data_IF_158550258013
#
_entry.id   IF_158550258013
#
_cell.length_a   1.000
_cell.length_b   1.000
_cell.length_c   1.000
_cell.angle_alpha   90.00
_cell.angle_beta   90.00
_cell.angle_gamma   90.00
#
_symmetry.space_group_name_H-M   'P 1'
#
loop_
_entity.id
_entity.type
_entity.pdbx_description
1 polymer ?
#
# COMPACT_ATOMS: atom_id res chain seq x y z
N UNK A 1 19.41 -9.92 -23.60
CA UNK A 1 18.07 -10.40 -24.47
C UNK A 1 17.39 -9.56 -24.14
N UNK A 2 16.78 -8.74 -25.68
CA UNK A 2 16.04 -7.54 -25.78
C UNK A 2 14.20 -8.22 -25.49
N UNK A 3 13.85 -6.92 -24.56
CA UNK A 3 12.44 -7.86 -24.18
C UNK A 3 11.00 -6.90 -25.38
N UNK A 4 11.31 -7.09 -26.64
CA UNK A 4 10.45 -6.81 -27.32
C UNK A 4 8.57 -6.29 -27.13
N UNK A 5 8.58 -7.71 -25.68
CA UNK A 5 6.59 -7.32 -25.80
C UNK A 5 6.50 -6.87 -24.38
N UNK A 6 7.60 -6.40 -23.38
CA UNK A 6 7.33 -5.96 -22.36
C UNK A 6 6.73 -6.81 -21.61
N UNK A 7 6.95 -7.88 -21.27
CA UNK A 7 6.25 -8.98 -19.86
C UNK A 7 6.80 -8.61 -18.93
N UNK A 8 7.74 -8.03 -18.21
CA UNK A 8 7.85 -7.47 -17.05
C UNK A 8 7.30 -5.96 -16.75
N UNK A 9 6.71 -5.60 -17.47
CA UNK A 9 5.70 -4.56 -17.65
C UNK A 9 5.09 -4.87 -17.33
N UNK A 10 4.32 -5.93 -17.91
CA UNK A 10 2.81 -6.32 -17.92
C UNK A 10 2.73 -7.05 -16.56
N UNK A 11 3.73 -7.84 -16.00
CA UNK A 11 3.69 -8.86 -14.97
C UNK A 11 3.69 -8.14 -13.88
N UNK A 12 4.28 -6.77 -13.66
CA UNK A 12 4.38 -5.76 -12.71
C UNK A 12 2.97 -5.16 -12.94
N UNK A 13 2.36 -4.83 -13.79
CA UNK A 13 1.00 -4.26 -13.65
C UNK A 13 0.05 -5.13 -13.65
N UNK A 14 -0.01 -6.31 -13.51
CA UNK A 14 -0.88 -7.32 -12.95
C UNK A 14 -0.95 -7.68 -11.70
N UNK A 15 0.58 -7.68 -10.78
CA UNK A 15 0.65 -7.77 -9.85
C UNK A 15 -0.16 -6.61 -8.80
N UNK A 16 0.44 -5.71 -9.31
CA UNK A 16 -0.84 -4.03 -8.56
C UNK A 16 -2.15 -4.46 -8.56
N UNK A 17 -2.63 -5.02 -9.84
CA UNK A 17 -4.25 -5.55 -9.37
C UNK A 17 -4.31 -7.17 -8.36
N UNK A 18 -3.23 -7.95 -8.27
CA UNK A 18 -3.46 -8.50 -7.01
C UNK A 18 -3.35 -8.05 -5.77
N UNK A 19 -2.65 -6.97 -5.49
CA UNK A 19 -2.41 -6.28 -4.69
C UNK A 19 -4.11 -5.83 -4.15
N UNK A 20 -4.44 -4.68 -4.97
CA UNK A 20 -5.77 -4.17 -4.93
C UNK A 20 -7.03 -5.43 -4.29
N UNK A 21 -6.57 -6.49 -5.36
CA UNK A 21 -7.62 -7.53 -4.95
C UNK A 21 -7.57 -8.25 -3.37
N UNK A 22 -6.54 -8.27 -3.30
CA UNK A 22 -6.08 -8.85 -2.21
C UNK A 22 -6.37 -7.73 -0.33
N UNK A 23 -6.27 -6.54 -0.69
CA UNK A 23 -7.09 -4.98 -0.03
C UNK A 23 -8.72 -5.24 -0.19
N UNK A 24 -9.25 -5.24 -0.95
CA UNK A 24 -10.76 -5.45 -0.91
C UNK A 24 -11.27 -6.54 -0.42
N UNK A 25 -10.68 -7.91 -0.15
CA UNK A 25 -11.09 -8.80 0.04
C UNK A 25 -11.02 -8.92 1.83
N UNK A 26 -9.48 -8.70 1.98
CA UNK A 26 -9.24 -8.06 3.65
C UNK A 26 -10.27 -7.27 4.38
N UNK A 27 -10.74 -6.27 3.29
CA UNK A 27 -11.72 -4.86 3.78
C UNK A 27 -13.24 -5.80 3.73
N UNK A 28 -13.41 -6.66 2.99
CA UNK A 28 -14.55 -6.80 3.36
C UNK A 28 -15.20 -8.05 4.38
N UNK A 29 -14.08 -8.52 4.41
CA UNK A 29 -14.07 -9.78 5.47
C UNK A 29 -14.33 -9.30 6.88
N UNK A 30 -14.59 -8.00 7.49
CA UNK A 30 -14.31 -7.70 8.33
C UNK A 30 -13.20 -7.83 9.22
N UNK A 31 -11.83 -7.76 8.45
CA UNK A 31 -10.43 -8.46 8.99
C UNK A 31 -9.98 -9.53 7.87
N UNK A 32 -8.34 -9.41 7.98
CA UNK A 32 -7.83 -10.44 6.79
C UNK A 32 -8.56 -12.07 7.94
N UNK A 33 -8.83 -13.10 7.31
CA UNK A 33 -8.54 -14.37 7.62
C UNK A 33 -7.41 -15.01 7.83
N UNK A 34 -7.82 -15.21 8.93
CA UNK A 34 -6.67 -16.31 9.85
C UNK A 34 -5.35 -15.12 10.27
N UNK A 35 -4.45 -15.60 10.41
CA UNK A 35 -2.72 -15.15 10.52
C UNK A 35 -2.44 -13.97 9.87
N UNK A 36 -3.41 -13.59 8.27
CA UNK A 36 -2.81 -13.12 7.30
C UNK A 36 -2.58 -11.77 7.65
N UNK A 37 -1.27 -11.26 7.34
CA UNK A 37 -1.36 -9.64 7.20
C UNK A 37 -0.13 -9.52 5.77
N UNK A 38 -0.55 -7.87 5.52
CA UNK A 38 0.05 -7.44 4.26
C UNK A 38 1.49 -6.53 5.49
N UNK A 39 2.63 -6.85 4.11
CA UNK A 39 3.76 -6.17 4.26
C UNK A 39 3.59 -5.23 3.00
N UNK A 40 3.46 -4.02 3.09
CA UNK A 40 3.30 -3.10 1.70
C UNK A 40 4.83 -2.39 1.86
N UNK A 41 5.21 -2.38 0.45
CA UNK A 41 6.37 -1.45 0.31
C UNK A 41 5.92 -0.10 -0.55
N UNK A 42 5.88 0.60 -0.71
CA UNK A 42 5.94 1.86 -1.47
C UNK A 42 7.24 3.22 -1.69
N UNK A 43 7.25 3.76 -2.46
CA UNK A 43 7.90 5.19 -2.25
C UNK A 43 7.29 6.17 -1.97
N UNK A 44 8.05 6.55 -0.93
CA UNK A 44 7.66 8.04 0.08
C UNK A 44 7.46 9.13 -0.39
N UNK A 45 7.97 9.26 -1.73
CA UNK A 45 8.11 10.40 -2.67
C UNK A 45 7.36 10.10 -3.89
N UNK A 46 6.85 8.72 -4.49
CA UNK A 46 6.10 8.82 -5.22
C UNK A 46 5.18 9.85 -5.60
N UNK A 47 4.80 10.46 -7.56
CA UNK A 47 3.72 11.08 -7.44
C UNK A 47 2.09 10.38 -6.78
N UNK A 48 1.04 11.36 -6.13
CA UNK A 48 0.44 11.37 -5.42
C UNK A 48 -0.43 10.44 -3.79
N UNK A 49 1.45 9.99 -3.41
CA UNK A 49 1.80 9.65 -2.24
C UNK A 49 1.35 10.93 -1.03
N UNK A 50 0.73 10.46 -0.34
CA UNK A 50 0.40 11.66 0.86
C UNK A 50 0.54 11.28 2.68
N UNK A 51 1.77 11.29 3.09
CA UNK A 51 1.85 10.97 4.41
C UNK A 51 2.47 12.04 4.93
N UNK A 52 2.57 12.01 6.25
CA UNK A 52 3.04 13.17 6.98
C UNK A 52 4.58 13.33 7.07
N UNK A 53 5.13 14.59 6.94
CA UNK A 53 6.74 15.25 6.40
C UNK A 53 7.37 14.56 7.23
N UNK A 54 7.39 14.07 8.65
CA UNK A 54 8.64 13.55 9.27
C UNK A 54 8.62 12.05 8.99
N UNK A 55 7.31 11.49 8.70
CA UNK A 55 7.65 10.04 7.96
C UNK A 55 8.22 10.13 6.54
N UNK A 56 8.18 11.02 5.68
CA UNK A 56 9.09 11.10 4.51
C UNK A 56 10.64 11.33 5.07
N UNK A 57 10.87 12.24 6.15
CA UNK A 57 12.27 12.83 6.16
C UNK A 57 12.71 11.42 6.92
N UNK A 58 11.78 10.32 7.82
CA UNK A 58 12.44 9.07 8.15
C UNK A 58 12.78 8.23 7.20
N UNK A 59 11.92 7.95 5.97
CA UNK A 59 11.89 7.19 5.23
C UNK A 59 11.75 8.22 3.97
N UNK A 60 13.13 8.27 3.39
CA UNK A 60 13.36 9.16 2.19
C UNK A 60 13.51 8.77 1.01
N UNK A 61 12.74 7.36 0.80
CA UNK A 61 13.09 6.61 -0.28
C UNK A 61 12.05 5.70 -0.77
N UNK A 62 11.64 4.78 0.41
CA UNK A 62 11.26 3.84 0.43
C UNK A 62 10.55 3.30 2.00
N UNK A 63 9.01 2.91 2.27
CA UNK A 63 8.50 2.53 3.21
C UNK A 63 7.93 1.18 3.56
N UNK A 64 7.78 0.56 4.27
CA UNK A 64 7.15 -0.39 4.55
C UNK A 64 6.23 -0.12 5.74
N UNK A 65 4.61 -0.54 5.37
CA UNK A 65 3.64 -0.67 6.34
C UNK A 65 3.75 -2.27 6.25
N UNK A 66 2.42 -2.20 7.71
CA UNK A 66 2.14 -3.65 8.11
C UNK A 66 0.80 -3.51 8.58
N UNK A 67 -0.24 -4.10 7.43
CA UNK A 67 -1.81 -4.05 7.58
C UNK A 67 -2.02 -5.14 8.51
N UNK A 68 -2.15 -5.10 9.53
CA UNK A 68 -2.75 -6.52 10.28
C UNK A 68 -3.99 -5.73 11.80
N UNK A 69 -3.43 -5.73 12.81
CA UNK A 69 -4.33 -5.25 13.81
C UNK A 69 -5.11 -3.95 14.03
N UNK A 70 -3.70 -3.15 13.94
CA UNK A 70 -4.09 -2.15 13.85
C UNK A 70 -4.03 -0.87 12.88
N UNK A 71 -5.07 -1.16 12.48
CA UNK A 71 -5.27 0.31 11.26
C UNK A 71 -6.75 0.53 11.31
N UNK A 72 -7.54 1.80 10.40
CA UNK A 72 -8.69 2.30 10.94
C UNK A 72 -9.05 2.77 9.53
N UNK A 73 -10.30 2.71 9.36
CA UNK A 73 -10.48 3.56 8.16
C UNK A 73 -10.00 2.86 6.30
N UNK A 74 -9.69 1.76 6.64
CA UNK A 74 -9.13 1.52 5.28
C UNK A 74 -10.24 1.47 4.06
N UNK A 75 -9.73 2.24 3.10
CA UNK A 75 -10.74 2.56 1.89
C UNK A 75 -9.82 1.88 0.71
N UNK A 76 -10.48 1.37 -0.30
CA UNK A 76 -9.79 0.54 -1.31
C UNK A 76 -10.76 1.18 -2.85
N UNK A 77 -9.82 1.90 -3.41
CA UNK A 77 -10.28 2.45 -4.54
C UNK A 77 -9.10 1.80 -5.84
N UNK A 78 -10.05 2.32 -7.07
CA UNK A 78 -9.24 1.66 -8.08
C UNK A 78 -7.95 1.85 -8.43
N UNK A 79 -7.47 2.98 -8.20
CA UNK A 79 -6.64 4.13 -8.18
C UNK A 79 -5.02 4.00 -6.95
N UNK A 80 -5.89 3.61 -5.99
CA UNK A 80 -5.21 3.98 -4.72
C UNK A 80 -5.96 3.04 -3.45
N UNK A 81 -5.21 3.03 -2.49
CA UNK A 81 -5.90 3.17 -1.06
C UNK A 81 -5.66 4.14 -0.27
N UNK A 82 -6.70 4.33 0.81
CA UNK A 82 -6.21 5.41 2.13
C UNK A 82 -6.20 4.24 3.41
N UNK A 83 -5.39 4.64 4.04
CA UNK A 83 -5.71 4.14 5.54
C UNK A 83 -5.14 4.85 6.75
N UNK A 84 -5.58 4.38 7.55
CA UNK A 84 -4.50 5.07 8.85
C UNK A 84 -4.48 4.12 10.56
N UNK A 85 -3.17 4.86 10.32
CA UNK A 85 -2.14 3.48 11.08
C UNK A 85 -1.29 4.35 11.98
N UNK A 86 -1.15 3.64 13.26
CA UNK A 86 -0.65 4.81 14.60
C UNK A 86 1.32 4.62 13.78
N UNK A 87 1.64 5.48 13.95
CA UNK A 87 3.23 5.83 14.72
C UNK A 87 3.86 6.62 15.71
N UNK A 88 4.28 5.85 16.82
CA UNK A 88 4.67 6.15 18.41
C UNK A 88 3.45 6.50 19.07
N UNK A 89 2.11 5.97 18.62
CA UNK A 89 0.72 6.31 19.31
C UNK A 89 -0.06 7.22 18.60
N UNK A 90 0.87 8.05 17.76
CA UNK A 90 0.05 9.11 16.83
C UNK A 90 -0.91 8.33 15.70
N UNK A 91 -1.98 8.42 15.56
CA UNK A 91 -2.71 7.89 14.11
C UNK A 91 -2.14 9.07 13.17
N UNK A 92 -2.23 8.44 11.56
CA UNK A 92 -1.49 9.55 10.56
C UNK A 92 -2.38 8.30 9.67
N UNK A 93 -3.22 9.59 8.69
CA UNK A 93 -3.78 9.16 7.32
C UNK A 93 -2.30 8.90 6.39
N UNK A 94 -2.86 7.96 5.75
CA UNK A 94 -1.81 7.47 4.55
C UNK A 94 -2.77 7.44 3.28
N UNK A 95 -2.51 7.92 2.04
CA UNK A 95 -3.02 7.64 0.83
C UNK A 95 -1.72 7.17 0.04
N UNK A 96 -1.85 6.34 -1.03
CA UNK A 96 -0.89 5.49 -1.24
C UNK A 96 -1.57 5.14 -2.55
N UNK A 97 -0.86 5.40 -3.59
CA UNK A 97 -1.46 5.06 -5.39
C UNK A 97 -0.80 3.37 -5.32
N UNK A 98 -1.19 2.63 -6.31
CA UNK A 98 -0.57 0.98 -6.69
C UNK A 98 0.47 1.33 -7.55
N UNK A 99 0.64 2.32 -8.00
CA UNK A 99 1.93 2.76 -8.85
C UNK A 99 3.03 3.09 -7.96
N UNK A 100 3.03 3.37 -6.62
CA UNK A 100 3.88 3.78 -5.88
C UNK A 100 4.80 3.30 -5.05
#
# INVERSE_FOLDING_TARGET
MTDYIGYEALTQAAMRGVVREALRKGYNSNGLPGDHHFYLTFRTKAPGVKIADYLVERFPEEMTIVIQHQYWDLEVEDSHFEIILKFSGVPQHLHIPYAA
#
